data_IF_046931096977
#
_entry.id   IF_046931096977
#
_cell.length_a   1.000
_cell.length_b   1.000
_cell.length_c   1.000
_cell.angle_alpha   90.00
_cell.angle_beta   90.00
_cell.angle_gamma   90.00
#
_symmetry.space_group_name_H-M   'P 1'
#
loop_
_entity.id
_entity.type
_entity.pdbx_description
1 polymer ?
#
# COMPACT_ATOMS: atom_id res chain seq x y z
N UNK A 1 22.96 -5.55 9.64
CA UNK A 1 22.15 -6.54 9.31
C UNK A 1 20.55 -6.42 8.91
N UNK A 2 20.48 -6.74 7.29
CA UNK A 2 19.12 -6.06 6.82
C UNK A 2 17.82 -6.77 7.46
N UNK A 3 17.62 -7.80 7.90
CA UNK A 3 16.69 -8.49 8.50
C UNK A 3 16.34 -8.13 10.14
N UNK A 4 17.35 -7.95 10.81
CA UNK A 4 16.39 -6.58 11.84
C UNK A 4 15.73 -5.60 11.84
N UNK A 5 16.22 -4.86 10.87
CA UNK A 5 15.36 -3.61 9.88
C UNK A 5 14.33 -4.20 9.58
N UNK A 6 14.13 -5.36 8.83
CA UNK A 6 12.96 -6.05 8.43
C UNK A 6 12.00 -6.63 9.20
N UNK A 7 12.61 -7.10 10.34
CA UNK A 7 11.75 -7.47 11.38
C UNK A 7 10.82 -6.32 12.43
N UNK A 8 11.84 -5.45 12.45
CA UNK A 8 11.26 -4.45 13.18
C UNK A 8 10.16 -3.76 12.12
N UNK A 9 9.88 -3.41 10.97
CA UNK A 9 8.74 -2.94 10.50
C UNK A 9 7.80 -4.25 10.09
N UNK A 10 7.99 -5.66 10.57
CA UNK A 10 7.37 -6.32 10.02
C UNK A 10 6.59 -6.52 11.76
N UNK A 11 6.93 -6.06 12.79
CA UNK A 11 6.46 -6.03 13.93
C UNK A 11 4.93 -5.08 13.41
N UNK A 12 3.88 -5.88 14.28
CA UNK A 12 2.76 -5.38 14.21
C UNK A 12 2.23 -4.07 14.48
N UNK A 13 2.85 -3.37 15.51
CA UNK A 13 2.88 -2.33 16.61
C UNK A 13 3.28 -1.01 15.84
N UNK A 14 4.60 -1.64 15.08
CA UNK A 14 5.33 -0.76 13.90
C UNK A 14 4.82 -0.64 13.38
N UNK A 15 4.09 -1.36 12.20
CA UNK A 15 3.53 -1.11 11.05
C UNK A 15 2.02 -0.32 11.40
N UNK A 16 1.48 -0.60 12.30
CA UNK A 16 0.22 0.39 12.61
C UNK A 16 0.91 1.74 12.33
N UNK A 17 1.54 1.84 13.37
CA UNK A 17 2.37 3.18 13.67
C UNK A 17 2.56 3.99 12.26
N UNK A 18 3.21 3.12 11.46
CA UNK A 18 3.79 4.19 10.73
C UNK A 18 2.83 3.94 9.54
N UNK A 19 1.86 2.94 9.23
CA UNK A 19 0.16 3.26 8.81
C UNK A 19 -0.29 4.31 9.28
N UNK A 20 -0.60 4.66 10.49
CA UNK A 20 -0.97 5.74 11.24
C UNK A 20 -0.65 6.96 10.44
N UNK A 21 0.81 6.80 10.56
CA UNK A 21 1.89 8.50 9.75
C UNK A 21 1.26 8.44 8.25
N UNK A 22 1.69 7.87 7.94
CA UNK A 22 1.46 7.52 6.11
C UNK A 22 0.32 7.66 5.73
N UNK A 23 -1.02 7.09 6.22
CA UNK A 23 -1.87 6.75 5.52
C UNK A 23 -1.98 5.66 4.47
N UNK A 24 -1.35 4.57 4.29
CA UNK A 24 -1.22 3.26 3.11
C UNK A 24 -1.84 2.67 3.70
N UNK A 25 -2.24 1.31 2.86
CA UNK A 25 -2.63 0.39 3.17
C UNK A 25 -1.63 -0.65 3.90
N UNK A 26 -1.83 -1.33 4.68
CA UNK A 26 -0.50 -2.09 5.63
C UNK A 26 -1.09 -3.27 5.19
N UNK A 27 0.38 -3.61 4.21
CA UNK A 27 0.30 -5.77 4.46
C UNK A 27 0.52 -6.34 5.39
N UNK A 28 0.69 -6.24 6.89
CA UNK A 28 1.07 -6.91 7.88
C UNK A 28 0.10 -7.30 8.58
N UNK A 29 -0.31 -8.83 8.91
CA UNK A 29 -1.05 -9.19 9.88
C UNK A 29 -0.93 -9.03 11.21
N UNK A 30 -2.10 -8.89 11.67
CA UNK A 30 -1.89 -8.74 13.30
C UNK A 30 -1.96 -7.05 13.85
N UNK A 31 -1.75 -5.96 12.07
CA UNK A 31 -1.65 -4.49 12.16
C UNK A 31 -3.09 -3.80 12.36
N UNK A 32 -3.45 -4.51 12.02
CA UNK A 32 -5.33 -3.59 12.42
C UNK A 32 -5.79 -3.88 14.03
N UNK A 33 -5.59 -4.95 14.66
CA UNK A 33 -5.70 -5.19 15.84
C UNK A 33 -4.50 -4.52 16.59
N UNK A 34 -3.21 -4.16 16.10
CA UNK A 34 -2.25 -3.33 16.82
C UNK A 34 -2.86 -1.49 16.75
N UNK A 35 -3.89 -1.17 15.60
CA UNK A 35 -4.10 -0.25 15.34
C UNK A 35 -5.21 0.11 16.41
N UNK A 36 -5.97 -0.89 17.17
CA UNK A 36 -7.15 -0.28 18.49
C UNK A 36 -5.86 0.42 19.52
N UNK A 37 -5.13 0.12 19.68
CA UNK A 37 -3.88 0.86 20.80
C UNK A 37 -2.70 2.20 20.27
N UNK A 38 -2.64 1.73 19.28
CA UNK A 38 -2.00 2.81 18.32
C UNK A 38 -2.85 3.92 18.02
N UNK A 39 -4.09 4.23 17.37
CA UNK A 39 -4.94 4.74 16.89
C UNK A 39 -6.42 4.35 16.64
N UNK A 40 -6.97 4.36 17.69
CA UNK A 40 -8.26 3.67 17.55
C UNK A 40 -9.51 4.15 16.09
N UNK A 41 -9.30 5.15 15.93
CA UNK A 41 -10.18 6.37 15.18
C UNK A 41 -9.87 5.78 13.85
N UNK A 42 -8.71 4.92 13.43
CA UNK A 42 -8.34 4.53 12.29
C UNK A 42 -8.52 3.47 11.96
N UNK A 43 -8.75 2.09 12.77
CA UNK A 43 -8.79 0.74 12.69
C UNK A 43 -9.73 0.64 11.55
N UNK A 44 -11.00 1.19 11.39
CA UNK A 44 -11.83 0.90 10.32
C UNK A 44 -11.67 1.70 9.25
N UNK A 45 -10.54 2.44 8.99
CA UNK A 45 -10.56 3.16 7.71
C UNK A 45 -10.23 1.79 6.52
N UNK A 46 -10.85 1.88 5.57
CA UNK A 46 -10.88 0.86 4.78
C UNK A 46 -9.79 1.39 3.89
N UNK A 47 -8.94 2.47 3.58
CA UNK A 47 -8.03 3.39 2.93
C UNK A 47 -6.89 2.87 3.58
N UNK A 48 -6.66 2.32 4.69
CA UNK A 48 -5.27 1.77 5.75
C UNK A 48 -5.74 0.49 5.96
N UNK A 49 -6.62 -0.60 5.94
CA UNK A 49 -7.05 -1.75 5.88
C UNK A 49 -8.75 -1.98 5.17
N UNK A 50 -7.79 -1.96 3.58
CA UNK A 50 -9.25 -2.54 3.01
C UNK A 50 -9.78 -3.64 3.15
N UNK A 51 -11.00 -3.88 2.94
CA UNK A 51 -12.36 -4.74 2.83
C UNK A 51 -12.79 -6.00 1.71
N UNK A 52 -12.81 -6.68 1.31
CA UNK A 52 -12.73 -7.67 0.33
C UNK A 52 -13.79 -6.55 -1.06
N UNK A 53 -14.59 -5.84 -0.93
CA UNK A 53 -14.98 -5.26 -1.12
C UNK A 53 -14.60 -4.02 -1.97
N UNK A 54 -13.87 -3.46 -1.13
CA UNK A 54 -12.40 -2.55 -1.57
C UNK A 54 -11.45 -3.29 -2.75
N UNK A 55 -11.09 -4.41 -2.42
CA UNK A 55 -10.05 -5.64 -3.17
C UNK A 55 -10.47 -5.95 -4.19
N UNK A 56 -11.47 -6.16 -4.22
CA UNK A 56 -12.23 -7.00 -5.53
C UNK A 56 -12.24 -5.83 -6.66
N UNK A 57 -12.28 -4.67 -6.50
CA UNK A 57 -12.32 -3.47 -7.51
C UNK A 57 -10.89 -3.31 -8.07
N UNK A 58 -9.99 -4.01 -7.38
CA UNK A 58 -8.31 -3.24 -7.71
C UNK A 58 -8.01 -4.48 -8.57
N UNK A 59 -6.86 -3.69 -9.39
CA UNK A 59 -6.29 -4.45 -10.39
C UNK A 59 -4.60 -4.47 -10.29
N UNK A 60 -4.26 -5.51 -10.80
CA UNK A 60 -2.67 -5.21 -10.20
C UNK A 60 -2.45 -4.94 -11.78
N UNK A 61 -0.94 -4.00 -12.25
CA UNK A 61 -0.94 -3.90 -13.05
C UNK A 61 0.50 -4.99 -14.01
N UNK A 62 0.27 -5.14 -14.98
CA UNK A 62 0.60 -6.38 -15.77
C UNK A 62 2.38 -5.97 -15.76
N UNK A 63 3.55 -6.63 -15.56
CA UNK A 63 4.75 -6.10 -16.78
C UNK A 63 4.46 -6.12 -17.70
N UNK A 64 5.14 -5.02 -18.26
CA UNK A 64 5.25 -4.92 -19.67
C UNK A 64 6.22 -5.44 -20.34
N UNK A 65 6.30 -5.38 -21.85
CA UNK A 65 7.64 -5.47 -22.79
C UNK A 65 7.96 -3.99 -23.41
N UNK A 66 8.83 -4.39 -23.60
CA UNK A 66 9.61 -2.75 -24.35
C UNK A 66 8.93 -2.19 -25.15
N UNK A 67 8.48 -2.48 -26.06
CA UNK A 67 7.25 -1.88 -26.94
C UNK A 67 6.08 -1.35 -26.59
N UNK A 68 5.09 -2.10 -25.32
CA UNK A 68 4.04 -1.60 -24.89
C UNK A 68 4.23 -0.54 -23.76
N UNK A 69 5.69 -0.69 -23.27
CA UNK A 69 5.69 0.62 -22.18
C UNK A 69 6.34 1.48 -22.96
N UNK A 70 6.79 1.91 -23.77
CA UNK A 70 7.27 2.80 -25.18
C UNK A 70 5.83 3.62 -25.53
N UNK A 71 5.30 2.82 -25.98
CA UNK A 71 3.59 3.22 -26.61
C UNK A 71 2.87 3.62 -25.48
N UNK A 72 2.96 3.38 -24.23
CA UNK A 72 2.40 3.71 -23.06
C UNK A 72 2.75 5.18 -23.01
N UNK A 73 3.96 4.79 -22.79
CA UNK A 73 4.78 6.45 -22.43
C UNK A 73 4.50 7.72 -23.27
N UNK A 74 4.80 7.55 -24.60
CA UNK A 74 4.56 8.29 -25.86
C UNK A 74 2.97 8.66 -25.89
N UNK A 75 2.35 7.52 -25.33
CA UNK A 75 0.44 8.23 -25.62
C UNK A 75 0.13 9.26 -24.26
N UNK A 76 0.99 9.31 -23.18
CA UNK A 76 0.89 9.68 -22.29
C UNK A 76 1.48 11.24 -22.39
N UNK A 77 2.69 11.16 -22.54
CA UNK A 77 3.59 12.52 -23.17
C UNK A 77 2.63 13.58 -23.89
N UNK A 78 1.78 12.65 -25.11
CA UNK A 78 0.83 13.77 -25.34
C UNK A 78 -0.17 14.31 -25.27
N UNK A 79 -1.22 13.61 -24.04
CA UNK A 79 -1.85 14.32 -23.23
C UNK A 79 -1.50 14.63 -21.98
N UNK A 80 -0.39 14.90 -21.51
CA UNK A 80 -0.05 15.39 -20.34
C UNK A 80 0.75 16.97 -21.07
N UNK A 81 0.89 17.41 -22.15
CA UNK A 81 1.05 18.71 -22.94
C UNK A 81 2.38 18.41 -22.73
N UNK A 82 2.96 17.42 -23.34
CA UNK A 82 4.44 17.43 -23.91
C UNK A 82 4.35 17.96 -25.01
#
# INVERSE_FOLDING_TARGET
NVEKLMDYYYDPVVAARVSAWVNYICPVAGAREAMEKVAPNLVDNTLIFPDEQMLSKTYSLQTLDEETARRYETEFQQVSGG
#
